data_IF_821155651393
#
_entry.id   IF_821155651393
#
_cell.length_a   1.000
_cell.length_b   1.000
_cell.length_c   1.000
_cell.angle_alpha   90.00
_cell.angle_beta   90.00
_cell.angle_gamma   90.00
#
_symmetry.space_group_name_H-M   'P 1'
#
loop_
_entity.id
_entity.type
_entity.pdbx_description
1 polymer ?
#
# COMPACT_ATOMS: atom_id res chain seq x y z
N UNK A 1 7.63 5.48 23.46
CA UNK A 1 7.95 5.71 23.38
C UNK A 1 7.01 5.73 22.21
N UNK A 2 6.57 5.29 22.17
CA UNK A 2 5.87 5.22 21.49
C UNK A 2 6.04 5.17 20.47
N UNK A 3 6.63 4.05 19.45
CA UNK A 3 5.91 4.15 18.78
C UNK A 3 5.05 3.59 17.56
N UNK A 4 4.57 4.41 17.02
CA UNK A 4 3.55 4.89 16.19
C UNK A 4 3.40 4.42 15.18
N UNK A 5 4.78 4.52 14.28
CA UNK A 5 5.17 4.40 13.17
C UNK A 5 4.06 3.06 11.83
N UNK A 6 3.55 2.38 13.01
CA UNK A 6 2.74 1.57 11.76
C UNK A 6 0.93 1.46 12.28
N UNK A 7 0.78 3.07 12.54
CA UNK A 7 -0.75 2.85 13.17
C UNK A 7 -0.90 3.89 11.91
N UNK A 8 -2.53 4.09 11.81
CA UNK A 8 -2.44 4.77 10.92
C UNK A 8 -3.36 4.37 9.49
N UNK A 9 -3.53 5.58 8.69
CA UNK A 9 -3.99 5.13 7.58
C UNK A 9 -2.92 5.66 6.43
N UNK A 10 -3.40 5.50 5.00
CA UNK A 10 -2.60 5.43 4.07
C UNK A 10 -3.51 6.04 2.47
N UNK A 11 -3.20 6.90 1.96
CA UNK A 11 -4.15 7.05 0.82
C UNK A 11 -3.06 6.64 -0.27
N UNK A 12 -3.80 6.43 -1.52
CA UNK A 12 -3.70 5.70 -2.44
C UNK A 12 -2.00 6.43 -3.13
N UNK A 13 -2.22 7.65 -2.85
CA UNK A 13 -0.53 8.16 -3.45
C UNK A 13 0.64 8.32 -2.71
N UNK A 14 0.56 7.89 -0.93
CA UNK A 14 1.30 7.03 -0.06
C UNK A 14 2.08 5.38 -0.28
N UNK A 15 0.94 5.03 -1.09
CA UNK A 15 1.61 3.22 -0.89
C UNK A 15 2.52 3.55 -2.47
N UNK A 16 1.39 3.99 -3.56
CA UNK A 16 2.30 3.61 -4.82
C UNK A 16 3.00 4.68 -5.34
N UNK A 17 3.23 5.80 -4.47
CA UNK A 17 3.87 7.37 -4.82
C UNK A 17 3.04 8.11 -6.14
N UNK A 18 3.52 9.47 -6.23
CA UNK A 18 3.00 10.52 -6.79
C UNK A 18 3.90 10.76 -7.42
N UNK A 19 4.64 11.42 -8.49
CA UNK A 19 6.11 11.81 -8.79
C UNK A 19 5.64 13.39 -8.90
N UNK A 20 4.36 13.79 -9.34
CA UNK A 20 3.99 15.14 -9.13
C UNK A 20 3.77 15.85 -7.62
N UNK A 21 4.28 15.23 -7.12
CA UNK A 21 3.94 15.73 -5.49
C UNK A 21 5.45 15.32 -4.52
N UNK A 22 6.00 14.64 -5.31
CA UNK A 22 7.21 14.53 -4.65
C UNK A 22 7.09 13.20 -4.06
N UNK A 23 6.29 12.18 -3.82
CA UNK A 23 6.06 11.33 -2.85
C UNK A 23 6.45 10.26 -3.64
N UNK A 24 7.47 9.18 -2.92
CA UNK A 24 8.34 7.72 -3.10
C UNK A 24 7.45 6.69 -3.43
N UNK A 25 7.04 5.78 -4.27
CA UNK A 25 6.48 4.42 -3.86
C UNK A 25 7.08 3.96 -3.02
N UNK A 26 5.91 3.28 -1.83
CA UNK A 26 6.52 2.31 -1.46
C UNK A 26 6.08 0.64 -2.00
N UNK A 27 5.42 0.64 -2.88
CA UNK A 27 4.98 -0.46 -3.78
C UNK A 27 4.84 0.12 -5.35
N UNK A 28 6.01 -0.44 -5.80
CA UNK A 28 6.34 0.62 -7.44
C UNK A 28 5.48 -0.02 -8.40
N UNK A 29 3.82 0.03 -8.12
CA UNK A 29 3.05 -0.29 -9.06
C UNK A 29 2.49 0.91 -9.72
N UNK A 30 1.52 0.74 -11.04
CA UNK A 30 0.19 1.68 -11.60
C UNK A 30 -0.57 1.69 -10.60
N UNK A 31 -1.64 2.56 -10.83
CA UNK A 31 -2.34 2.35 -10.53
C UNK A 31 -3.55 1.36 -10.96
N UNK A 32 -3.45 1.00 -12.22
CA UNK A 32 -3.82 -0.04 -12.77
C UNK A 32 -3.67 -1.42 -12.12
N UNK A 33 -2.73 -1.37 -12.10
CA UNK A 33 -1.52 -2.52 -11.22
C UNK A 33 -2.46 -2.74 -10.18
N UNK A 34 -2.03 -1.81 -9.26
CA UNK A 34 -2.71 -2.48 -8.00
C UNK A 34 -4.38 -2.16 -7.82
N UNK A 35 -5.29 -1.78 -8.27
CA UNK A 35 -6.65 -1.31 -8.45
C UNK A 35 -6.78 -3.77 -8.82
N UNK A 36 -5.73 -3.94 -10.18
CA UNK A 36 -6.16 -5.63 -10.31
C UNK A 36 -5.96 -6.53 -9.24
N UNK A 37 -4.38 -5.74 -8.65
CA UNK A 37 -4.32 -6.85 -7.10
C UNK A 37 -4.96 -7.10 -6.65
N UNK A 38 -5.29 -5.71 -5.79
CA UNK A 38 -7.08 -6.00 -4.93
C UNK A 38 -8.35 -7.12 -5.82
N UNK A 39 -8.69 -6.70 -6.85
CA UNK A 39 -9.52 -7.41 -7.28
C UNK A 39 -9.50 -9.14 -6.84
N UNK A 40 -8.18 -9.47 -7.86
CA UNK A 40 -7.40 -10.99 -7.41
C UNK A 40 -7.28 -11.27 -6.33
N UNK A 41 -7.67 -10.64 -5.18
CA UNK A 41 -7.44 -10.91 -4.14
C UNK A 41 -5.46 -10.95 -3.47
N UNK A 42 -4.71 -10.22 -4.37
CA UNK A 42 -3.35 -9.94 -3.85
C UNK A 42 -2.84 -9.06 -2.81
N UNK A 43 -3.45 -7.68 -3.34
CA UNK A 43 -3.63 -6.68 -2.54
C UNK A 43 -4.45 -6.45 -1.52
N UNK A 44 -4.50 -5.62 -0.16
CA UNK A 44 -5.58 -5.59 0.49
C UNK A 44 -6.87 -4.77 0.12
N UNK A 45 -7.90 -4.97 0.51
CA UNK A 45 -8.98 -4.05 0.12
C UNK A 45 -9.05 -2.62 0.79
N UNK A 46 -9.60 -1.62 0.37
CA UNK A 46 -9.68 -0.08 0.79
C UNK A 46 -10.71 -0.20 1.91
N UNK A 47 -10.40 0.78 2.98
CA UNK A 47 -11.25 0.85 4.34
C UNK A 47 -12.11 2.38 3.37
N UNK A 48 -13.23 2.52 3.53
CA UNK A 48 -14.02 4.04 2.85
C UNK A 48 -14.16 4.89 4.27
N UNK A 49 -13.31 5.72 4.33
CA UNK A 49 -13.92 6.95 5.25
C UNK A 49 -14.90 7.84 5.12
N UNK A 50 -14.94 7.77 3.52
CA UNK A 50 -16.13 8.86 3.63
C UNK A 50 -16.12 8.74 2.31
N UNK A 51 -17.32 9.34 1.56
CA UNK A 51 -17.33 9.69 0.10
C UNK A 51 -16.43 9.87 -0.74
N UNK A 52 -15.54 9.30 -1.47
CA UNK A 52 -14.63 9.56 -2.45
C UNK A 52 -13.06 9.60 -1.74
N UNK A 53 -13.23 9.13 -0.57
CA UNK A 53 -12.00 8.45 0.31
C UNK A 53 -11.60 7.41 0.69
N UNK A 54 -10.85 6.79 0.10
CA UNK A 54 -10.36 5.38 0.49
C UNK A 54 -9.14 5.46 0.98
N UNK A 55 -8.67 4.50 2.26
CA UNK A 55 -7.42 4.34 2.78
C UNK A 55 -7.35 3.03 3.00
N UNK A 56 -6.11 2.42 3.02
CA UNK A 56 -5.30 1.32 3.70
C UNK A 56 -5.26 1.44 4.82
N UNK A 57 -5.01 0.58 6.03
CA UNK A 57 -4.31 0.69 6.89
C UNK A 57 -2.98 0.48 7.16
N UNK A 58 -2.13 1.30 7.74
CA UNK A 58 -0.37 1.00 7.59
C UNK A 58 0.08 -0.04 7.59
N UNK A 59 -0.17 -0.68 8.65
CA UNK A 59 0.07 -2.07 9.32
C UNK A 59 0.16 -2.76 8.21
N UNK A 60 -1.43 -2.86 7.26
CA UNK A 60 -1.76 -3.59 6.24
C UNK A 60 -0.72 -3.91 5.11
N UNK A 61 0.04 -2.47 4.80
CA UNK A 61 0.75 -2.19 3.72
C UNK A 61 2.02 -2.88 4.46
N UNK A 62 2.62 -2.23 5.59
CA UNK A 62 3.56 -2.79 6.06
C UNK A 62 3.79 -4.37 5.95
N UNK A 63 3.04 -5.05 6.09
CA UNK A 63 2.63 -6.63 6.19
C UNK A 63 2.65 -7.05 4.76
N UNK A 64 2.27 -6.34 3.52
CA UNK A 64 2.19 -6.65 2.24
C UNK A 64 3.61 -6.63 1.62
N UNK A 65 4.28 -5.44 2.40
CA UNK A 65 5.68 -4.63 1.77
C UNK A 65 6.35 -5.74 1.99
N UNK A 66 6.33 -6.26 3.69
CA UNK A 66 7.15 -8.05 3.87
C UNK A 66 7.01 -8.84 3.65
N UNK A 67 5.84 -9.16 2.95
CA UNK A 67 5.43 -10.75 2.15
C UNK A 67 5.99 -10.04 0.67
N UNK A 68 5.66 -9.37 -0.04
CA UNK A 68 6.99 -9.35 -1.68
C UNK A 68 8.20 -9.42 -1.02
N UNK A 69 9.09 -8.76 0.09
CA UNK A 69 10.41 -8.74 0.42
C UNK A 69 10.63 -10.46 0.31
N UNK A 70 9.88 -11.39 0.51
CA UNK A 70 9.82 -12.59 1.04
C UNK A 70 9.85 -13.17 -0.02
N UNK A 71 9.16 -12.75 -0.64
CA UNK A 71 8.42 -13.49 -2.04
C UNK A 71 10.25 -13.78 -2.87
N UNK A 72 10.68 -12.26 -3.00
CA UNK A 72 11.98 -11.75 -3.77
C UNK A 72 12.86 -12.66 -3.19
N UNK A 73 13.19 -12.76 -2.23
CA UNK A 73 14.09 -13.51 -1.31
C UNK A 73 13.93 -14.74 -2.36
N UNK A 74 12.79 -15.61 -2.30
CA UNK A 74 12.60 -16.79 -2.58
C UNK A 74 12.86 -17.14 -3.75
N UNK A 75 12.77 -16.10 -4.68
CA UNK A 75 12.63 -16.36 -6.08
C UNK A 75 14.12 -16.09 -6.35
N UNK A 76 14.95 -15.47 -5.78
CA UNK A 76 16.04 -14.94 -6.26
C UNK A 76 16.97 -16.61 -5.54
#
# INVERSE_FOLDING_TARGET
>A
MQKIAHSGFLRLSWIIGNASKGILPRIPVSRATWYAGIKSGKFPKPIRLSEGVSVWRTSDIDALCHQLEQQAMEVA
#
